data_IF_490355417851
#
_entry.id   IF_490355417851
#
_cell.length_a   1.000
_cell.length_b   1.000
_cell.length_c   1.000
_cell.angle_alpha   90.00
_cell.angle_beta   90.00
_cell.angle_gamma   90.00
#
_symmetry.space_group_name_H-M   'P 1'
#
loop_
_entity.id
_entity.type
_entity.pdbx_description
1 polymer ?
#
# COMPACT_ATOMS: atom_id res chain seq x y z
N UNK A 1 48.56 -36.50 52.77
CA UNK A 1 47.79 -37.44 51.31
C UNK A 1 48.55 -36.42 50.36
N UNK A 2 49.42 -36.99 49.41
CA UNK A 2 50.24 -36.37 48.28
C UNK A 2 49.35 -36.37 46.91
N UNK A 3 48.49 -35.33 46.50
CA UNK A 3 47.93 -35.32 45.58
C UNK A 3 48.72 -34.46 44.16
N UNK A 4 49.10 -35.43 43.73
CA UNK A 4 50.10 -35.08 42.22
C UNK A 4 48.90 -34.61 41.32
N UNK A 5 48.91 -33.64 40.88
CA UNK A 5 48.57 -33.03 39.15
C UNK A 5 49.40 -33.27 38.28
N UNK A 6 49.18 -33.90 37.37
CA UNK A 6 49.69 -34.18 36.27
C UNK A 6 48.91 -33.30 35.37
N UNK A 7 49.80 -32.34 34.63
CA UNK A 7 48.99 -31.32 33.97
C UNK A 7 49.10 -32.13 32.53
N UNK A 8 48.06 -32.50 31.95
CA UNK A 8 47.84 -32.65 30.38
C UNK A 8 47.93 -31.22 29.56
N UNK A 9 49.29 -31.30 28.66
CA UNK A 9 49.32 -30.04 27.41
C UNK A 9 48.25 -31.19 26.68
N UNK A 10 47.34 -30.41 26.08
CA UNK A 10 46.88 -30.52 25.12
C UNK A 10 47.48 -30.20 23.84
N UNK A 11 47.87 -31.10 23.04
CA UNK A 11 48.47 -30.57 21.56
C UNK A 11 47.45 -29.44 20.56
N UNK A 12 47.99 -28.50 19.70
CA UNK A 12 47.19 -27.50 19.51
C UNK A 12 46.88 -28.54 18.17
N UNK A 13 45.74 -28.46 17.32
CA UNK A 13 45.53 -28.98 16.31
C UNK A 13 45.68 -27.92 15.12
N UNK A 14 45.56 -27.87 14.19
CA UNK A 14 45.81 -26.88 13.11
C UNK A 14 44.58 -26.77 12.95
N UNK A 15 44.28 -25.30 12.75
CA UNK A 15 42.15 -25.08 12.75
C UNK A 15 42.42 -25.25 11.06
N UNK A 16 41.43 -25.71 10.77
CA UNK A 16 40.65 -25.84 9.28
C UNK A 16 40.91 -24.48 8.86
N UNK A 17 41.97 -23.66 7.77
CA UNK A 17 41.35 -21.94 7.48
C UNK A 17 39.95 -22.54 6.68
N UNK A 18 38.87 -21.65 7.13
CA UNK A 18 37.99 -21.50 6.88
C UNK A 18 38.00 -21.41 4.84
N UNK A 19 37.56 -22.19 4.42
CA UNK A 19 36.83 -22.14 3.16
C UNK A 19 35.98 -20.99 3.62
N UNK A 20 36.19 -19.90 2.89
CA UNK A 20 35.30 -18.59 2.85
C UNK A 20 34.51 -19.24 1.27
N UNK A 21 32.97 -19.12 1.85
CA UNK A 21 32.06 -19.61 1.21
C UNK A 21 32.21 -18.70 -0.36
N UNK A 22 32.56 -18.79 -1.48
CA UNK A 22 32.23 -17.87 -2.28
C UNK A 22 30.88 -17.22 -2.60
N UNK A 23 31.35 -15.85 -2.80
CA UNK A 23 29.97 -15.08 -3.22
C UNK A 23 29.04 -15.97 -4.37
N UNK A 24 28.02 -16.73 -4.03
CA UNK A 24 27.18 -16.86 -5.03
C UNK A 24 26.71 -15.39 -5.60
N UNK A 25 26.98 -15.09 -6.21
CA UNK A 25 26.11 -14.10 -7.14
C UNK A 25 24.55 -14.50 -7.33
N UNK A 26 23.94 -14.28 -6.38
CA UNK A 26 22.55 -14.03 -6.53
C UNK A 26 22.59 -12.83 -7.86
N UNK A 27 22.08 -13.49 -8.86
CA UNK A 27 21.17 -12.89 -9.91
C UNK A 27 20.12 -12.52 -9.37
N UNK A 28 20.41 -11.20 -8.66
CA UNK A 28 18.59 -10.85 -8.14
C UNK A 28 18.25 -9.65 -9.42
N UNK A 29 17.79 -10.60 -10.52
CA UNK A 29 16.16 -9.59 -11.94
C UNK A 29 15.21 -10.03 -11.58
N UNK A 30 14.72 -9.53 -10.50
CA UNK A 30 13.35 -8.83 -10.63
C UNK A 30 13.21 -7.96 -10.14
N UNK A 31 13.50 -6.43 -9.59
CA UNK A 31 12.92 -5.89 -9.44
C UNK A 31 12.12 -5.23 -9.83
N UNK A 32 10.42 -6.31 -9.69
CA UNK A 32 8.84 -5.72 -9.76
C UNK A 32 9.37 -4.28 -9.71
N UNK A 33 8.89 -3.58 -10.83
CA UNK A 33 8.57 -2.68 -11.08
C UNK A 33 7.24 -1.80 -10.48
N UNK A 34 7.39 -1.72 -9.28
CA UNK A 34 5.77 -1.65 -8.22
C UNK A 34 5.58 -0.33 -9.05
N UNK A 35 5.05 0.09 -10.06
CA UNK A 35 4.98 1.99 -10.54
C UNK A 35 4.11 2.04 -9.86
N UNK A 36 3.66 3.52 -8.78
CA UNK A 36 3.52 3.58 -8.02
C UNK A 36 2.21 4.32 -8.86
N UNK A 37 0.95 3.08 -8.44
CA UNK A 37 -0.54 3.82 -9.09
C UNK A 37 -1.04 5.03 -8.85
N UNK A 38 -1.18 6.26 -9.80
CA UNK A 38 -1.68 7.64 -10.14
C UNK A 38 -2.31 7.68 -9.04
N UNK A 39 -2.45 8.47 -7.83
CA UNK A 39 -3.18 9.02 -7.08
C UNK A 39 -4.76 9.59 -7.56
N UNK A 40 -5.58 8.84 -7.79
CA UNK A 40 -7.04 8.84 -8.50
C UNK A 40 -7.75 10.21 -7.92
N UNK A 41 -8.54 10.86 -8.26
CA UNK A 41 -9.49 11.76 -7.43
C UNK A 41 -10.47 10.93 -6.42
N UNK A 42 -10.75 9.71 -7.17
CA UNK A 42 -12.13 8.73 -6.84
C UNK A 42 -11.56 7.27 -7.62
N UNK A 43 -12.06 6.36 -7.19
CA UNK A 43 -12.03 4.86 -7.90
C UNK A 43 -12.26 5.17 -9.55
N UNK A 44 -13.15 5.37 -9.24
CA UNK A 44 -13.80 5.76 -11.26
C UNK A 44 -13.58 7.05 -11.52
N UNK A 45 -12.53 7.69 -11.41
CA UNK A 45 -12.11 9.28 -11.50
C UNK A 45 -10.76 9.69 -11.11
N UNK A 46 -10.25 9.90 -12.30
CA UNK A 46 -8.55 10.46 -12.09
C UNK A 46 -8.83 11.90 -11.42
N UNK A 47 -9.73 12.66 -12.06
CA UNK A 47 -9.59 14.41 -12.04
C UNK A 47 -10.49 15.22 -11.32
N UNK A 48 -10.31 16.33 -10.82
CA UNK A 48 -10.99 16.77 -10.30
C UNK A 48 -12.40 17.17 -10.78
N UNK A 49 -13.25 17.72 -9.97
CA UNK A 49 -14.97 17.95 -10.68
C UNK A 49 -15.48 19.47 -10.55
N UNK A 50 -14.87 19.98 -9.95
CA UNK A 50 -14.89 21.51 -9.79
C UNK A 50 -13.76 22.31 -9.61
N UNK A 51 -13.65 23.41 -10.22
CA UNK A 51 -12.58 24.54 -9.80
C UNK A 51 -11.78 24.74 -8.54
N UNK A 52 -12.88 24.57 -7.80
CA UNK A 52 -12.14 24.96 -6.17
C UNK A 52 -11.60 23.98 -5.53
N UNK A 53 -12.09 22.63 -6.09
CA UNK A 53 -11.72 21.18 -5.54
C UNK A 53 -10.24 21.10 -5.86
N UNK A 54 -9.60 20.87 -4.94
CA UNK A 54 -7.84 20.34 -4.69
C UNK A 54 -7.62 18.78 -5.41
N UNK A 55 -7.15 19.03 -6.32
CA UNK A 55 -6.30 17.76 -6.54
C UNK A 55 -5.68 16.61 -5.38
N UNK A 56 -5.85 15.06 -5.59
CA UNK A 56 -5.72 14.71 -4.34
C UNK A 56 -3.84 14.36 -4.14
N UNK A 57 -3.49 14.92 -5.46
CA UNK A 57 -1.86 14.94 -5.16
C UNK A 57 -1.72 15.83 -4.25
N UNK A 58 -2.35 16.94 -3.73
CA UNK A 58 -2.22 17.96 -2.72
C UNK A 58 -3.12 17.55 -1.01
N UNK A 59 -3.50 16.77 -1.34
CA UNK A 59 -4.38 16.17 -0.04
C UNK A 59 -3.65 16.26 1.19
N UNK A 60 -2.52 14.87 0.95
CA UNK A 60 -1.54 15.13 2.23
C UNK A 60 0.06 15.92 2.42
N UNK A 61 -0.54 17.08 2.08
CA UNK A 61 0.80 18.13 2.05
C UNK A 61 0.64 18.81 3.47
N UNK A 62 1.40 19.15 4.04
CA UNK A 62 1.49 20.15 5.41
C UNK A 62 1.56 18.60 6.92
N UNK A 63 2.13 19.39 7.37
CA UNK A 63 2.70 19.27 9.07
C UNK A 63 1.41 18.32 9.68
N UNK A 64 0.28 18.34 9.19
CA UNK A 64 -0.70 17.43 10.10
C UNK A 64 -0.43 15.52 9.58
N UNK A 65 -0.38 15.67 8.69
CA UNK A 65 -0.28 14.18 7.50
C UNK A 65 1.12 13.96 8.17
N UNK A 66 2.38 14.30 8.25
CA UNK A 66 3.60 14.07 8.32
C UNK A 66 3.94 12.98 9.68
N UNK A 67 3.32 12.84 10.54
CA UNK A 67 3.04 11.72 11.33
C UNK A 67 1.84 11.30 11.61
N UNK A 68 1.25 11.12 10.74
CA UNK A 68 -0.60 10.28 10.35
C UNK A 68 0.03 9.25 9.52
N UNK A 69 -0.24 7.60 10.22
CA UNK A 69 0.21 6.96 8.73
C UNK A 69 -0.93 6.52 8.27
N UNK A 70 -0.66 7.33 7.00
CA UNK A 70 -1.77 7.20 5.77
C UNK A 70 -2.52 5.49 5.34
N UNK A 71 -1.93 4.57 6.10
CA UNK A 71 -2.29 3.28 6.23
C UNK A 71 -3.32 2.98 6.97
N UNK A 72 -3.78 3.54 8.10
CA UNK A 72 -4.81 3.00 9.39
C UNK A 72 -6.09 3.44 9.31
N UNK A 73 -6.21 4.64 8.58
CA UNK A 73 -7.36 5.36 8.99
C UNK A 73 -8.35 4.58 7.66
N UNK A 74 -8.60 3.16 8.00
CA UNK A 74 -9.56 2.12 7.17
C UNK A 74 -11.16 2.66 7.36
N UNK A 75 -11.93 2.16 6.81
CA UNK A 75 -13.51 1.90 6.68
C UNK A 75 -13.18 0.20 6.99
N UNK A 76 -13.29 0.16 8.12
CA UNK A 76 -13.64 -1.49 8.47
C UNK A 76 -14.00 -2.58 7.42
N UNK A 77 -13.06 -3.04 6.91
CA UNK A 77 -13.22 -4.61 6.40
C UNK A 77 -11.77 -5.28 7.14
N UNK A 78 -12.30 -5.67 8.63
CA UNK A 78 -11.28 -6.98 8.94
C UNK A 78 -11.03 -8.59 7.52
N UNK A 79 -9.85 -8.03 7.08
CA UNK A 79 -9.27 -9.22 6.36
C UNK A 79 -8.12 -9.61 6.33
N UNK A 80 -7.92 -10.22 7.48
CA UNK A 80 -6.33 -10.46 7.85
C UNK A 80 -5.61 -12.13 7.06
N UNK A 81 -4.92 -11.68 5.93
CA UNK A 81 -4.69 -13.07 5.45
C UNK A 81 -3.07 -12.40 4.60
N UNK A 82 -2.14 -12.33 5.51
CA UNK A 82 -0.98 -12.02 4.80
C UNK A 82 0.11 -11.07 4.75
N UNK A 83 0.37 -10.41 6.14
CA UNK A 83 1.17 -8.98 6.12
C UNK A 83 2.28 -9.22 5.67
N UNK A 84 2.14 -8.26 4.31
CA UNK A 84 3.21 -7.83 3.26
C UNK A 84 2.36 -6.54 3.03
N UNK A 85 3.70 -5.62 3.12
CA UNK A 85 3.47 -4.35 3.38
C UNK A 85 3.56 -3.76 1.92
N UNK A 86 2.23 -3.63 1.54
CA UNK A 86 1.74 -3.12 -0.10
C UNK A 86 1.52 -1.63 1.08
N UNK A 87 2.26 -0.70 0.64
CA UNK A 87 2.20 1.09 0.72
C UNK A 87 0.33 1.38 0.42
N UNK A 88 -0.67 1.00 0.85
CA UNK A 88 -2.13 1.12 0.53
C UNK A 88 -2.62 2.77 0.74
N UNK A 89 -2.59 3.56 0.06
CA UNK A 89 -2.90 4.69 -0.27
C UNK A 89 -4.41 4.29 -0.83
N UNK A 90 -4.88 2.98 -0.83
CA UNK A 90 -6.37 2.66 -0.21
C UNK A 90 -7.29 2.57 0.65
N UNK A 91 -6.84 2.70 2.04
CA UNK A 91 -7.48 2.35 3.07
C UNK A 91 -7.69 4.26 3.37
N UNK A 92 -7.92 4.79 2.47
CA UNK A 92 -9.00 6.36 3.33
C UNK A 92 -10.31 5.90 2.22
N UNK A 93 -11.39 5.79 2.49
CA UNK A 93 -12.59 6.22 2.03
C UNK A 93 -12.78 6.50 0.64
N UNK A 94 -12.26 5.74 -0.53
CA UNK A 94 -12.13 6.51 -2.04
C UNK A 94 -13.32 6.22 -2.86
N UNK A 95 -14.28 6.74 -1.79
CA UNK A 95 -15.64 6.45 -2.77
C UNK A 95 -15.79 6.88 -4.48
N UNK A 96 -16.88 5.87 -5.02
CA UNK A 96 -16.73 6.38 -6.17
C UNK A 96 -17.41 7.20 -6.66
N UNK A 97 -16.94 8.79 -7.78
CA UNK A 97 -17.59 9.50 -7.85
C UNK A 97 -18.91 9.44 -8.22
N UNK A 98 -19.63 10.47 -8.01
CA UNK A 98 -20.89 10.28 -8.82
C UNK A 98 -21.60 10.55 -9.82
N UNK A 99 -20.68 11.97 -9.81
CA UNK A 99 -20.76 11.86 -11.76
C UNK A 99 -20.52 11.25 -12.39
N UNK A 100 -19.90 10.15 -12.41
CA UNK A 100 -19.68 9.30 -13.44
C UNK A 100 -20.36 7.89 -13.39
N UNK A 101 -21.36 7.99 -12.36
CA UNK A 101 -22.43 7.20 -11.55
C UNK A 101 -23.75 7.67 -12.53
N UNK A 102 -24.06 8.67 -12.68
CA UNK A 102 -25.17 9.37 -13.46
C UNK A 102 -25.39 9.66 -14.35
N UNK A 103 -23.80 9.40 -15.08
CA UNK A 103 -23.44 9.55 -16.40
C UNK A 103 -23.74 8.14 -16.93
N UNK A 104 -24.12 7.31 -16.21
CA UNK A 104 -24.47 5.64 -17.04
C UNK A 104 -25.78 5.45 -16.85
N UNK A 105 -26.22 6.63 -16.14
CA UNK A 105 -28.20 6.52 -16.23
C UNK A 105 -28.57 6.68 -17.85
N UNK A 106 -29.68 5.94 -18.01
CA UNK A 106 -30.34 6.55 -19.26
C UNK A 106 -31.27 7.03 -19.13
N UNK A 107 -31.35 8.06 -20.22
CA UNK A 107 -32.50 9.33 -20.74
C UNK A 107 -33.79 8.58 -20.46
N UNK A 108 -34.27 9.15 -19.68
CA UNK A 108 -36.00 8.74 -19.45
C UNK A 108 -37.03 10.15 -20.69
N UNK A 109 -37.23 9.25 -21.40
CA UNK A 109 -37.76 9.94 -22.49
C UNK A 109 -40.08 10.04 -21.91
N UNK A 110 -40.43 11.03 -21.93
CA UNK A 110 -41.78 11.31 -22.30
C UNK A 110 -42.70 11.96 -23.34
N UNK A 111 -44.01 11.74 -23.47
CA UNK A 111 -44.32 12.28 -24.10
C UNK A 111 -45.14 14.08 -23.42
N UNK A 112 -44.88 14.16 -22.47
CA UNK A 112 -45.32 15.92 -21.97
C UNK A 112 -44.32 16.38 -22.45
N UNK A 113 -45.42 17.77 -22.46
CA UNK A 113 -44.08 18.70 -22.45
C UNK A 113 -43.38 19.88 -21.37
N UNK A 114 -43.90 18.79 -20.04
CA UNK A 114 -43.65 19.27 -18.81
C UNK A 114 -43.36 18.07 -17.81
N UNK A 115 -42.33 17.68 -17.29
CA UNK A 115 -41.94 16.60 -16.09
C UNK A 115 -41.98 17.35 -14.96
N UNK A 116 -42.16 16.36 -13.68
CA UNK A 116 -41.39 16.18 -12.59
C UNK A 116 -41.18 15.76 -12.36
N UNK A 117 -39.50 15.36 -11.30
CA UNK A 117 -39.11 14.41 -10.70
C UNK A 117 -39.26 14.64 -9.00
N UNK A 118 -39.33 13.46 -8.26
CA UNK A 118 -39.34 13.39 -7.42
C UNK A 118 -38.54 12.83 -6.63
N UNK A 119 -37.40 12.75 -7.12
CA UNK A 119 -36.23 11.55 -6.76
C UNK A 119 -36.94 10.01 -6.01
N UNK A 120 -37.84 9.63 -6.54
CA UNK A 120 -38.61 7.88 -6.00
C UNK A 120 -38.68 8.36 -4.84
N UNK A 121 -39.80 9.42 -4.46
CA UNK A 121 -40.58 9.07 -3.27
C UNK A 121 -41.88 9.18 -3.54
#
# INVERSE_FOLDING_TARGET
ALATSRLITRPLSPRPLFFLPTPIRYLSTAVAETTPKPLKQAENRDRTWSVSQQPKSKAFVGPRFEQTDIDFQVIFSESVLNHTLYNTFNTQPNRPAAIELIAQEPIRYVSKRIVACDGGK
#
